data_IF_850326624688
#
_entry.id   IF_850326624688
#
_cell.length_a   1.000
_cell.length_b   1.000
_cell.length_c   1.000
_cell.angle_alpha   90.00
_cell.angle_beta   90.00
_cell.angle_gamma   90.00
#
_symmetry.space_group_name_H-M   'P 1'
#
loop_
_entity.id
_entity.type
_entity.pdbx_description
1 polymer ?
#
# COMPACT_ATOMS: atom_id res chain seq x y z
N UNK A 1 22.35 -8.47 8.37
CA UNK A 1 21.21 -8.35 8.59
C UNK A 1 19.95 -8.06 7.57
N UNK A 2 19.17 -8.89 7.70
CA UNK A 2 18.05 -8.07 6.00
C UNK A 2 17.34 -6.95 5.56
N UNK A 3 16.68 -6.87 6.62
CA UNK A 3 15.77 -5.49 6.86
C UNK A 3 15.86 -5.00 8.50
N UNK A 4 16.01 -3.65 8.63
CA UNK A 4 15.76 -3.24 9.45
C UNK A 4 13.83 -2.26 9.73
N UNK A 5 13.25 -2.32 10.61
CA UNK A 5 11.72 -2.47 11.10
C UNK A 5 12.00 -1.01 12.21
N UNK A 6 11.57 0.07 11.79
CA UNK A 6 11.67 0.84 13.11
C UNK A 6 10.20 1.67 13.15
N UNK A 7 9.13 1.44 14.64
CA UNK A 7 8.03 1.70 14.92
C UNK A 7 7.89 2.93 15.25
N UNK A 8 6.62 3.96 15.06
CA UNK A 8 6.44 5.06 16.13
C UNK A 8 6.10 4.27 17.06
N UNK A 9 5.82 5.82 18.24
CA UNK A 9 5.21 5.83 19.30
C UNK A 9 3.63 5.03 20.01
N UNK A 10 3.23 4.47 18.73
CA UNK A 10 1.53 3.91 18.85
C UNK A 10 1.82 2.48 17.85
N UNK A 11 3.26 2.40 18.14
CA UNK A 11 3.32 0.74 17.61
C UNK A 11 2.82 0.67 16.23
N UNK A 12 3.29 0.97 15.39
CA UNK A 12 3.08 1.03 13.74
C UNK A 12 4.33 1.40 12.95
N UNK A 13 4.63 0.58 12.09
CA UNK A 13 5.58 0.49 11.30
C UNK A 13 6.13 2.07 10.76
N UNK A 14 7.08 2.77 10.71
CA UNK A 14 6.99 3.87 10.61
C UNK A 14 8.36 3.90 9.26
N UNK A 15 8.99 3.40 9.50
CA UNK A 15 10.49 2.85 7.84
C UNK A 15 10.75 1.79 8.47
N UNK A 16 10.65 0.49 7.27
CA UNK A 16 11.24 -0.37 6.63
C UNK A 16 12.60 0.35 5.85
N UNK A 17 13.95 -0.46 6.24
CA UNK A 17 15.06 -0.45 5.42
C UNK A 17 15.60 -1.75 5.28
N UNK A 18 15.33 -2.41 3.94
CA UNK A 18 15.84 -3.58 3.42
C UNK A 18 17.28 -3.34 3.41
N UNK A 19 18.31 -4.45 3.28
CA UNK A 19 19.20 -3.98 3.12
C UNK A 19 20.22 -4.12 1.67
N UNK A 20 19.27 -4.30 0.78
CA UNK A 20 19.15 -4.37 -1.01
C UNK A 20 18.40 -3.20 -1.41
N UNK A 21 17.48 -2.77 -0.71
CA UNK A 21 16.81 -1.46 -1.11
C UNK A 21 16.49 0.46 -0.72
N UNK A 22 16.31 1.23 -1.10
CA UNK A 22 15.65 2.35 -0.50
C UNK A 22 14.98 2.24 0.35
N UNK A 23 14.97 2.77 1.60
CA UNK A 23 14.57 2.94 2.56
C UNK A 23 13.13 3.39 2.37
N UNK A 24 11.73 2.65 3.01
CA UNK A 24 10.40 2.74 2.76
C UNK A 24 10.27 3.73 4.04
N UNK A 25 9.51 4.62 3.80
CA UNK A 25 8.57 5.26 4.89
C UNK A 25 7.42 4.97 5.08
N UNK A 26 6.13 4.77 6.17
CA UNK A 26 4.81 5.11 5.62
C UNK A 26 4.22 6.02 7.06
N UNK A 27 3.07 6.73 6.70
CA UNK A 27 2.66 7.45 6.70
C UNK A 27 1.15 7.16 6.85
N UNK A 28 0.59 7.62 7.87
CA UNK A 28 -0.88 7.06 8.57
C UNK A 28 -1.82 8.29 9.18
N UNK A 29 -2.94 8.01 8.68
CA UNK A 29 -4.11 8.97 8.97
C UNK A 29 -5.17 8.06 9.00
N UNK A 30 -5.70 8.44 10.76
CA UNK A 30 -6.89 7.77 11.20
C UNK A 30 -6.66 6.27 12.11
N UNK A 31 -5.00 5.92 11.89
CA UNK A 31 -4.82 4.75 12.24
C UNK A 31 -4.73 3.82 11.12
N UNK A 32 -4.69 4.30 9.97
CA UNK A 32 -4.85 3.96 8.65
C UNK A 32 -3.74 3.95 7.66
N UNK A 33 -2.96 2.94 6.69
CA UNK A 33 -1.84 3.42 6.09
C UNK A 33 -2.53 4.43 4.69
N UNK A 34 -2.25 5.78 4.65
CA UNK A 34 -2.66 6.63 3.78
C UNK A 34 -1.52 7.29 2.91
N UNK A 35 0.29 6.85 3.36
CA UNK A 35 1.09 7.52 2.17
C UNK A 35 2.15 5.79 2.30
N UNK A 36 2.57 6.13 1.38
CA UNK A 36 4.42 5.25 1.61
C UNK A 36 4.83 6.13 0.92
N UNK A 37 6.43 6.22 0.91
CA UNK A 37 7.58 6.70 0.30
C UNK A 37 8.50 5.61 0.36
N UNK A 38 8.82 5.21 -1.06
CA UNK A 38 10.41 5.12 -1.08
C UNK A 38 11.57 5.78 -1.99
N UNK A 39 12.22 6.56 -1.43
CA UNK A 39 12.87 7.10 -2.45
C UNK A 39 12.25 8.26 -3.06
N UNK A 40 12.35 8.47 -4.35
CA UNK A 40 11.41 9.23 -5.15
C UNK A 40 10.01 9.04 -5.10
N UNK A 41 9.84 7.52 -4.86
CA UNK A 41 8.27 6.95 -5.70
C UNK A 41 7.27 6.97 -4.30
N UNK A 42 6.24 7.63 -4.29
CA UNK A 42 5.13 8.49 -3.29
C UNK A 42 4.01 7.06 -3.74
N UNK A 43 3.32 6.52 -2.99
CA UNK A 43 2.33 5.67 -3.08
C UNK A 43 1.34 6.08 -2.03
N UNK A 44 0.16 6.73 -2.29
CA UNK A 44 -0.71 7.36 -1.80
C UNK A 44 -2.30 6.97 -1.78
N UNK A 45 -2.59 6.31 -1.09
CA UNK A 45 -4.22 5.49 -0.93
C UNK A 45 -4.78 6.51 -0.61
N UNK A 46 -6.11 6.90 -1.79
CA UNK A 46 -6.96 7.22 -1.54
C UNK A 46 -8.35 6.76 -1.46
N UNK A 47 -8.73 7.25 -0.16
CA UNK A 47 -10.29 6.80 0.49
C UNK A 47 -10.93 7.37 0.91
N UNK A 48 -12.16 7.06 1.32
CA UNK A 48 -13.48 8.07 2.50
C UNK A 48 -13.48 7.04 3.09
N UNK A 49 -14.43 7.68 4.21
CA UNK A 49 -14.34 7.16 5.53
C UNK A 49 -14.23 5.56 5.50
N UNK A 50 -15.42 4.80 4.86
CA UNK A 50 -16.02 3.62 4.47
C UNK A 50 -14.89 2.74 3.03
N UNK A 51 -14.16 3.22 2.48
CA UNK A 51 -14.44 3.21 1.31
C UNK A 51 -12.78 3.26 0.74
N UNK A 52 -12.04 2.42 0.26
CA UNK A 52 -10.43 2.47 -0.66
C UNK A 52 -11.13 2.78 -2.29
N UNK A 53 -10.91 3.85 -2.75
CA UNK A 53 -11.12 4.01 -3.93
C UNK A 53 -10.36 3.63 -5.11
N UNK A 54 -8.79 4.44 -4.95
CA UNK A 54 -8.02 4.74 -5.52
C UNK A 54 -6.53 4.31 -5.47
N UNK A 55 -5.49 4.54 -6.01
CA UNK A 55 -4.16 4.52 -5.74
C UNK A 55 -3.36 5.12 -6.70
N UNK A 56 -2.45 6.45 -5.82
CA UNK A 56 -1.61 7.12 -6.28
C UNK A 56 -0.80 6.80 -6.56
N UNK A 57 0.16 6.88 -7.73
CA UNK A 57 1.51 6.75 -7.66
C UNK A 57 2.24 7.75 -8.10
N UNK A 58 3.25 8.24 -7.50
CA UNK A 58 4.06 9.62 -8.12
C UNK A 58 5.47 9.25 -8.10
N UNK A 59 6.37 9.47 -8.71
CA UNK A 59 7.16 9.20 -9.69
C UNK A 59 8.00 10.42 -10.86
N UNK A 60 9.37 10.87 -10.22
CA UNK A 60 9.71 11.82 -11.16
C UNK A 60 8.58 12.36 -12.09
N UNK A 61 7.72 13.39 -11.31
CA UNK A 61 6.85 14.23 -12.07
C UNK A 61 6.03 13.30 -12.37
N UNK A 62 5.41 12.26 -12.70
CA UNK A 62 4.74 11.36 -13.27
C UNK A 62 3.97 10.61 -12.21
N UNK A 63 2.51 10.88 -12.36
CA UNK A 63 1.23 10.79 -11.35
C UNK A 63 0.33 9.85 -12.48
N UNK A 64 0.69 8.07 -11.56
CA UNK A 64 -0.61 7.47 -12.13
C UNK A 64 -1.49 7.20 -11.15
N UNK A 65 -2.76 7.55 -11.44
CA UNK A 65 -3.88 7.30 -10.70
C UNK A 65 -4.67 5.86 -10.88
N UNK A 66 -4.69 4.84 -10.09
CA UNK A 66 -5.32 3.62 -10.24
C UNK A 66 -6.55 3.64 -9.85
N UNK A 67 -7.88 3.45 -10.39
CA UNK A 67 -9.17 3.36 -9.33
C UNK A 67 -9.22 1.56 -9.31
N UNK A 68 -9.72 1.23 -8.17
CA UNK A 68 -9.27 0.29 -7.23
C UNK A 68 -10.56 -0.44 -6.81
N UNK A 69 -11.16 -1.71 -7.20
CA UNK A 69 -12.19 -2.13 -6.72
C UNK A 69 -12.15 -3.20 -5.15
N UNK A 70 -12.68 -2.90 -4.20
CA UNK A 70 -12.53 -3.42 -3.23
C UNK A 70 -13.77 -4.14 -2.53
N UNK A 71 -13.54 -5.44 -1.97
CA UNK A 71 -14.73 -6.40 -1.20
C UNK A 71 -14.75 -5.52 -0.36
N UNK A 72 -16.11 -6.56 0.74
CA UNK A 72 -16.39 -5.54 2.20
C UNK A 72 -15.36 -5.81 3.32
N UNK A 73 -14.44 -6.66 3.18
CA UNK A 73 -13.15 -6.12 3.90
C UNK A 73 -12.11 -5.31 3.61
N UNK A 74 -12.51 -4.48 2.65
CA UNK A 74 -11.30 -3.26 1.94
C UNK A 74 -10.22 -3.81 1.40
N UNK A 75 -10.53 -5.14 1.27
CA UNK A 75 -8.95 -5.53 0.38
C UNK A 75 -9.44 -4.98 -1.29
N UNK A 76 -8.27 -5.40 -2.09
CA UNK A 76 -8.15 -4.69 -3.40
C UNK A 76 -8.43 -6.45 -4.38
N UNK A 77 -9.28 -6.21 -4.45
CA UNK A 77 -10.05 -7.30 -5.75
C UNK A 77 -10.25 -6.92 -7.09
N UNK A 78 -9.54 -5.58 -7.29
CA UNK A 78 -9.38 -5.48 -8.66
C UNK A 78 -8.45 -4.09 -9.03
N UNK A 79 -7.34 -3.59 -9.56
CA UNK A 79 -7.37 -2.59 -10.09
C UNK A 79 -6.78 -2.21 -11.45
N UNK A 80 -7.20 -1.01 -11.84
CA UNK A 80 -6.77 -0.74 -13.58
C UNK A 80 -7.16 -2.24 -14.15
N UNK A 81 -8.44 -2.60 -13.95
CA UNK A 81 -8.89 -4.09 -14.69
C UNK A 81 -8.32 -5.38 -14.90
N UNK A 82 -7.00 -5.39 -14.07
CA UNK A 82 -6.31 -6.67 -13.71
C UNK A 82 -7.49 -7.38 -12.29
N UNK A 83 -8.10 -8.37 -12.27
CA UNK A 83 -8.94 -8.63 -10.87
C UNK A 83 -7.75 -9.71 -9.81
N UNK A 84 -7.96 -9.68 -9.05
CA UNK A 84 -7.45 -10.46 -7.62
C UNK A 84 -8.29 -11.45 -7.09
N UNK A 85 -7.88 -12.92 -6.90
CA UNK A 85 -8.44 -13.46 -5.69
C UNK A 85 -7.70 -13.05 -4.72
N UNK A 86 -8.21 -13.81 -3.59
CA UNK A 86 -7.58 -14.15 -2.02
C UNK A 86 -7.89 -15.09 -1.37
N UNK A 87 -6.74 -15.95 -1.18
CA UNK A 87 -7.36 -17.05 -0.18
C UNK A 87 -7.88 -16.70 1.09
N UNK A 88 -8.52 -17.46 1.69
CA UNK A 88 -9.50 -17.07 3.31
C UNK A 88 -8.43 -16.74 3.97
N UNK A 89 -7.21 -16.84 3.83
CA UNK A 89 -5.95 -16.50 4.67
C UNK A 89 -5.27 -15.31 3.98
N UNK A 90 -5.79 -14.81 3.10
CA UNK A 90 -4.63 -13.42 2.27
C UNK A 90 -3.95 -13.48 1.37
N UNK A 91 -3.50 -14.84 1.19
CA UNK A 91 -3.13 -14.95 -0.14
C UNK A 91 -3.79 -14.72 -1.51
N UNK A 92 -2.85 -13.49 -2.40
CA UNK A 92 -3.25 -12.70 -2.93
C UNK A 92 -2.80 -13.28 -4.66
N UNK A 93 -3.91 -13.69 -5.28
CA UNK A 93 -3.37 -14.30 -6.96
C UNK A 93 -4.09 -13.60 -7.98
N UNK A 94 -3.27 -12.84 -8.94
CA UNK A 94 -2.14 -13.27 -9.28
C UNK A 94 -1.70 -12.04 -8.21
N UNK A 95 -0.38 -11.74 -7.45
CA UNK A 95 0.88 -11.03 -6.88
C UNK A 95 0.52 -9.66 -7.52
N UNK A 96 0.47 -8.97 -7.63
CA UNK A 96 0.11 -7.12 -7.23
C UNK A 96 1.14 -6.78 -6.67
N UNK A 97 0.99 -5.35 -7.33
CA UNK A 97 1.89 -4.61 -6.74
C UNK A 97 2.13 -4.40 -5.38
N UNK A 98 2.93 -4.52 -4.16
CA UNK A 98 3.40 -4.54 -2.84
C UNK A 98 2.39 -3.23 -2.22
N UNK A 99 2.23 -2.34 -2.96
CA UNK A 99 1.68 -1.18 -2.56
C UNK A 99 0.54 -0.94 -2.33
N UNK A 100 -0.35 -2.38 -2.51
CA UNK A 100 -1.76 -2.26 -2.70
C UNK A 100 -2.50 -3.32 -1.57
N UNK A 101 -2.93 -2.33 -0.66
CA UNK A 101 -3.96 -3.16 0.54
C UNK A 101 -4.63 -4.01 -0.01
N UNK A 102 -4.58 -5.43 1.40
CA UNK A 102 -5.11 -6.44 1.12
C UNK A 102 -5.48 -7.12 2.89
N UNK A 103 -6.51 -8.02 2.35
CA UNK A 103 -6.57 -8.59 4.14
C UNK A 103 -5.91 -9.52 4.62
#
# INVERSE_FOLDING_TARGET
MLCTYHYDATDRLADCSPAAQGSARFFYQQNRLATQIQGQIQHTLLRTDEHLLAHLSVENNQNDCLLLATDQQQSVIAAQGLAFAYTPYGHRYPSGPASLPGF
#
